data_IF_586691371739
#
_entry.id   IF_586691371739
#
_cell.length_a   1.000
_cell.length_b   1.000
_cell.length_c   1.000
_cell.angle_alpha   90.00
_cell.angle_beta   90.00
_cell.angle_gamma   90.00
#
_symmetry.space_group_name_H-M   'P 1'
#
loop_
_entity.id
_entity.type
_entity.pdbx_description
1 polymer ?
#
# COMPACT_ATOMS: atom_id res chain seq x y z
N UNK A 1 9.87 -0.44 -28.18
CA UNK A 1 9.58 -0.91 -26.91
C UNK A 1 10.68 -1.73 -25.85
N UNK A 2 11.09 -0.47 -24.99
CA UNK A 2 11.49 -0.61 -23.85
C UNK A 2 12.38 -2.21 -23.68
N UNK A 3 13.29 -2.79 -23.25
CA UNK A 3 13.49 -3.64 -23.32
C UNK A 3 13.34 -3.59 -21.06
N UNK A 4 12.34 -4.26 -20.90
CA UNK A 4 12.14 -4.32 -19.37
C UNK A 4 12.81 -5.18 -18.37
N UNK A 5 13.02 -6.38 -19.11
CA UNK A 5 13.45 -7.85 -18.34
C UNK A 5 12.19 -8.31 -18.24
N UNK A 6 12.16 -10.11 -17.81
CA UNK A 6 11.15 -10.75 -17.77
C UNK A 6 11.18 -11.13 -15.87
N UNK A 7 11.24 -10.61 -15.45
CA UNK A 7 11.58 -10.94 -13.97
C UNK A 7 11.27 -9.50 -13.24
N UNK A 8 10.61 -9.90 -11.52
CA UNK A 8 10.33 -8.71 -10.94
C UNK A 8 11.61 -8.58 -10.65
N UNK A 9 12.42 -7.47 -9.95
CA UNK A 9 13.47 -6.99 -8.89
C UNK A 9 13.46 -7.80 -7.71
N UNK A 10 14.66 -8.03 -7.46
CA UNK A 10 14.22 -8.65 -5.96
C UNK A 10 14.70 -7.76 -4.64
N UNK A 11 13.97 -6.66 -4.70
CA UNK A 11 13.69 -5.96 -3.67
C UNK A 11 13.15 -5.88 -2.58
N UNK A 12 13.36 -6.27 -1.07
CA UNK A 12 13.02 -6.36 -0.11
C UNK A 12 12.86 -5.07 0.89
N UNK A 13 11.47 -4.22 0.40
CA UNK A 13 11.63 -2.61 1.16
C UNK A 13 11.90 -2.16 2.15
N UNK A 14 11.18 -3.35 3.17
CA UNK A 14 11.52 -3.31 4.28
C UNK A 14 12.48 -4.28 4.91
N UNK A 15 13.53 -4.16 4.35
CA UNK A 15 14.57 -5.10 4.92
C UNK A 15 15.59 -3.90 5.19
N UNK A 16 16.57 -3.60 6.41
CA UNK A 16 17.55 -3.07 7.06
C UNK A 16 16.72 -1.29 7.09
N UNK A 17 15.20 -1.03 7.22
CA UNK A 17 14.90 -0.30 7.91
C UNK A 17 14.34 -0.63 9.45
N UNK A 18 14.44 0.45 10.45
CA UNK A 18 14.09 -0.39 11.65
C UNK A 18 12.87 -0.97 12.05
N UNK A 19 13.58 -2.08 12.80
CA UNK A 19 12.99 -3.13 13.42
C UNK A 19 11.81 -2.79 14.28
N UNK A 20 10.59 -3.18 13.98
CA UNK A 20 9.25 -2.37 14.64
C UNK A 20 8.83 -3.62 15.05
N UNK A 21 8.08 -4.05 16.39
CA UNK A 21 7.11 -5.25 16.84
C UNK A 21 6.03 -5.27 15.22
N UNK A 22 6.34 -6.96 14.78
CA UNK A 22 4.49 -6.49 14.04
C UNK A 22 3.52 -7.18 14.62
N UNK A 23 2.21 -6.54 14.29
CA UNK A 23 0.51 -6.94 14.24
C UNK A 23 -0.11 -7.43 13.15
N UNK A 24 -1.09 -7.79 13.46
CA UNK A 24 -1.83 -8.66 12.38
C UNK A 24 -3.00 -7.42 11.42
N UNK A 25 -2.66 -7.82 9.76
CA UNK A 25 -3.83 -7.26 9.12
C UNK A 25 -3.71 -8.51 7.95
N UNK A 26 -6.11 -8.12 8.06
CA UNK A 26 -6.25 -9.49 7.65
C UNK A 26 -6.98 -8.43 6.44
N UNK A 27 -7.90 -9.69 5.86
CA UNK A 27 -8.37 -8.95 4.43
C UNK A 27 -10.50 -10.19 4.37
N UNK A 28 -10.58 -9.64 4.34
CA UNK A 28 -11.84 -10.47 3.71
C UNK A 28 -12.03 -10.52 2.45
N UNK A 29 -11.63 -9.87 1.58
CA UNK A 29 -11.34 -9.69 0.20
C UNK A 29 -10.10 -10.37 -0.20
N UNK A 30 -9.23 -9.95 -0.02
CA UNK A 30 -7.85 -10.41 -0.35
C UNK A 30 -7.29 -11.83 0.45
N UNK A 31 -6.28 -12.38 0.25
CA UNK A 31 -5.64 -13.31 1.06
C UNK A 31 -4.00 -13.16 0.99
N UNK A 32 -3.62 -13.16 1.89
CA UNK A 32 -1.43 -13.08 2.04
C UNK A 32 -1.26 -13.88 0.95
N UNK A 33 -0.23 -13.70 0.20
CA UNK A 33 -0.09 -14.33 -1.12
C UNK A 33 -0.68 -14.75 -2.07
N UNK A 34 -1.64 -14.43 -1.85
CA UNK A 34 -2.64 -14.60 -3.27
C UNK A 34 -2.77 -13.57 -4.37
N UNK A 35 -3.66 -14.00 -5.13
CA UNK A 35 -3.67 -13.30 -6.30
C UNK A 35 -4.61 -11.77 -6.15
N UNK A 36 -4.14 -10.66 -6.66
CA UNK A 36 -5.15 -9.36 -6.70
C UNK A 36 -6.49 -9.97 -7.64
N UNK A 37 -7.56 -9.29 -6.80
CA UNK A 37 -8.85 -9.71 -7.72
C UNK A 37 -9.02 -8.75 -9.09
N UNK A 38 -9.74 -9.19 -9.70
CA UNK A 38 -9.95 -8.33 -10.90
C UNK A 38 -10.45 -7.13 -10.92
N UNK A 39 -11.32 -6.82 -9.84
CA UNK A 39 -12.18 -5.78 -9.42
C UNK A 39 -10.50 -4.60 -8.63
N UNK A 40 -9.76 -5.21 -8.11
CA UNK A 40 -8.84 -4.21 -7.39
C UNK A 40 -7.59 -4.14 -8.61
N UNK A 41 -7.53 -4.30 -9.78
CA UNK A 41 -6.88 -4.37 -10.40
C UNK A 41 -6.96 -3.02 -11.46
N UNK A 42 -6.26 -2.08 -11.89
CA UNK A 42 -6.39 -0.95 -12.53
C UNK A 42 -6.71 -0.44 -13.69
N UNK A 43 -8.50 0.02 -13.48
CA UNK A 43 -9.01 1.01 -14.58
C UNK A 43 -7.84 1.64 -15.41
N UNK A 44 -7.50 2.40 -14.58
CA UNK A 44 -6.69 3.87 -15.03
C UNK A 44 -6.02 3.49 -16.22
N UNK A 45 -5.12 2.18 -16.18
CA UNK A 45 -4.09 1.81 -16.62
C UNK A 45 -4.38 1.07 -17.61
N UNK A 46 -5.99 0.25 -17.88
CA UNK A 46 -6.39 -0.39 -19.06
C UNK A 46 -6.68 -1.67 -18.73
N UNK A 47 -5.70 -2.49 -17.24
CA UNK A 47 -6.49 -3.72 -17.34
C UNK A 47 -7.90 -3.75 -17.52
N UNK A 48 -7.82 -4.98 -18.37
CA UNK A 48 -9.36 -5.88 -18.20
C UNK A 48 -9.91 -6.28 -16.92
N UNK A 49 -11.56 -5.55 -17.20
CA UNK A 49 -11.99 -5.78 -15.69
C UNK A 49 -11.57 -5.03 -14.68
N UNK A 50 -10.25 -4.27 -14.45
CA UNK A 50 -9.81 -3.44 -13.39
C UNK A 50 -10.99 -2.07 -12.97
N UNK A 51 -11.37 -2.20 -12.19
CA UNK A 51 -12.16 -1.26 -11.63
C UNK A 51 -11.48 0.07 -10.55
N UNK A 52 -9.89 0.23 -9.85
CA UNK A 52 -9.19 0.73 -9.09
C UNK A 52 -10.06 0.84 -7.52
N UNK A 53 -10.64 -0.30 -7.09
CA UNK A 53 -11.46 -0.61 -5.36
C UNK A 53 -10.15 -1.11 -4.84
N UNK A 54 -9.78 -0.41 -3.87
CA UNK A 54 -9.57 -1.39 -2.54
C UNK A 54 -9.44 -1.84 -1.93
N UNK A 55 -8.77 -3.39 -1.68
CA UNK A 55 -9.41 -4.23 -0.41
C UNK A 55 -9.88 -3.83 0.60
N UNK A 56 -10.71 -4.65 1.00
CA UNK A 56 -11.19 -4.04 2.78
C UNK A 56 -9.91 -4.55 3.21
N UNK A 57 -9.75 -4.18 4.57
CA UNK A 57 -8.55 -4.51 5.32
C UNK A 57 -8.55 -4.40 6.85
N UNK A 58 -8.67 -5.36 7.71
CA UNK A 58 -8.43 -4.83 8.74
C UNK A 58 -7.82 -5.37 9.82
N UNK A 59 -7.20 -4.26 11.13
CA UNK A 59 -6.00 -4.66 11.87
C UNK A 59 -6.10 -4.98 13.43
N UNK A 60 -5.79 -5.53 13.62
CA UNK A 60 -5.63 -5.62 15.09
C UNK A 60 -4.07 -6.15 16.11
N UNK A 61 -3.84 -6.03 17.05
CA UNK A 61 -2.86 -6.40 17.61
C UNK A 61 -2.05 -5.43 18.14
N UNK A 62 -2.30 -4.62 17.69
CA UNK A 62 -1.36 -3.34 17.56
C UNK A 62 -0.84 -2.54 18.75
N UNK A 63 0.65 -2.39 19.00
CA UNK A 63 0.73 -1.98 20.08
C UNK A 63 0.71 -0.82 21.12
N UNK A 64 0.46 -0.91 22.21
CA UNK A 64 -0.08 0.33 23.20
C UNK A 64 0.99 1.71 23.01
N UNK A 65 0.08 2.57 23.20
CA UNK A 65 0.74 3.53 22.56
C UNK A 65 0.58 4.20 21.47
N UNK A 66 -0.55 3.29 20.50
CA UNK A 66 -0.79 3.88 19.07
C UNK A 66 -1.71 5.22 19.12
N UNK A 67 -1.45 5.95 18.49
CA UNK A 67 -2.67 7.11 18.25
C UNK A 67 -3.11 7.50 17.18
N UNK A 68 -2.36 7.22 16.43
CA UNK A 68 -3.09 6.89 14.55
C UNK A 68 -2.46 5.39 13.83
N UNK A 69 -3.26 5.65 12.68
CA UNK A 69 -2.26 4.64 11.63
C UNK A 69 -1.66 4.93 10.55
N UNK A 70 -0.82 4.75 9.75
CA UNK A 70 -0.38 5.48 8.52
C UNK A 70 -0.45 3.36 7.73
N UNK A 71 -1.75 3.66 6.37
CA UNK A 71 -1.96 2.63 5.17
C UNK A 71 -1.01 2.95 4.14
N UNK A 72 -0.61 2.11 3.75
CA UNK A 72 -0.05 1.85 2.65
C UNK A 72 -0.17 0.77 1.50
N UNK A 73 0.23 1.02 0.35
CA UNK A 73 0.10 0.12 -0.81
C UNK A 73 1.53 -0.08 -1.87
N UNK A 74 2.13 -0.34 -1.80
CA UNK A 74 3.50 -0.37 -2.59
C UNK A 74 4.14 -1.84 -3.28
N UNK A 75 4.34 -0.93 -4.35
CA UNK A 75 5.26 -2.08 -5.67
C UNK A 75 6.10 -2.13 -5.54
N UNK A 76 7.10 -2.91 -4.87
CA UNK A 76 9.13 -2.85 -4.75
C UNK A 76 9.39 -3.57 -6.65
N UNK A 77 7.98 -4.04 -7.57
CA UNK A 77 8.90 -4.86 -8.45
C UNK A 77 8.46 -3.90 -9.64
N UNK A 78 7.87 -3.13 -9.74
CA UNK A 78 7.67 -1.92 -10.45
C UNK A 78 8.97 -1.33 -11.16
N UNK A 79 9.50 -1.45 -12.28
CA UNK A 79 10.85 -1.49 -12.69
C UNK A 79 11.03 0.80 -13.03
N UNK A 80 10.97 0.85 -12.15
CA UNK A 80 11.41 2.12 -11.85
C UNK A 80 12.67 2.14 -11.05
N UNK A 81 13.23 3.29 -10.68
CA UNK A 81 14.49 3.20 -9.14
C UNK A 81 13.56 3.19 -8.13
N UNK A 82 12.40 3.47 -7.69
CA UNK A 82 12.06 3.46 -6.59
C UNK A 82 10.77 2.61 -5.98
N UNK A 83 9.78 1.91 -6.67
CA UNK A 83 9.24 1.61 -6.88
C UNK A 83 7.64 1.97 -7.57
N UNK A 84 6.67 1.43 -7.12
CA UNK A 84 5.90 2.47 -7.22
C UNK A 84 4.42 2.29 -5.83
N UNK A 85 4.36 3.69 -5.70
CA UNK A 85 3.21 4.16 -4.18
C UNK A 85 2.09 4.22 -5.16
N UNK A 86 0.76 2.84 -4.89
CA UNK A 86 -0.14 2.74 -5.19
C UNK A 86 -0.98 3.20 -4.17
N UNK A 87 -1.23 3.52 -2.81
CA UNK A 87 -2.06 4.54 -2.32
C UNK A 87 -1.25 4.51 -0.82
N UNK A 88 -2.04 5.52 -0.64
CA UNK A 88 -0.93 6.06 0.93
C UNK A 88 -1.71 7.15 1.50
N UNK A 89 -2.66 6.78 3.04
CA UNK A 89 -3.65 7.05 3.84
C UNK A 89 -2.90 7.56 5.20
N UNK A 90 -2.61 8.60 5.40
CA UNK A 90 -1.87 8.80 7.12
C UNK A 90 -3.00 9.78 8.15
N UNK A 91 -2.78 9.69 9.41
CA UNK A 91 -3.73 10.32 10.29
C UNK A 91 -4.67 9.52 10.46
N UNK A 92 -4.71 7.74 10.11
CA UNK A 92 -6.12 6.97 10.38
C UNK A 92 -6.02 7.23 12.10
N UNK A 93 -7.65 7.56 12.49
CA UNK A 93 -7.76 7.52 14.31
C UNK A 93 -7.23 6.45 14.34
N UNK A 94 -7.22 6.13 15.52
CA UNK A 94 -6.39 4.81 16.30
C UNK A 94 -7.67 4.41 16.69
N UNK A 95 -8.69 4.55 16.89
CA UNK A 95 -10.08 4.07 16.68
C UNK A 95 -10.64 3.27 15.76
N UNK A 96 -10.33 3.65 14.75
CA UNK A 96 -10.43 3.33 13.27
C UNK A 96 -9.30 1.76 13.05
N UNK A 97 -9.62 0.89 12.64
CA UNK A 97 -9.49 -0.86 13.17
C UNK A 97 -9.64 -1.56 11.71
N UNK A 98 -10.48 -0.61 10.83
CA UNK A 98 -10.84 -1.56 9.81
C UNK A 98 -11.10 -0.41 8.54
N UNK A 99 -11.07 -0.83 7.43
CA UNK A 99 -11.58 -0.15 5.91
C UNK A 99 -12.04 -0.89 4.98
N UNK A 100 -13.43 -0.31 4.72
CA UNK A 100 -14.40 -1.68 3.73
C UNK A 100 -13.67 -1.47 2.46
N UNK A 101 -13.89 -2.36 1.36
CA UNK A 101 -13.77 -2.17 -0.18
C UNK A 101 -14.21 -1.29 -0.80
N UNK A 102 -13.12 -0.66 -1.74
CA UNK A 102 -13.68 0.37 -2.14
C UNK A 102 -13.77 1.80 -1.49
N UNK A 103 -13.95 1.81 -0.07
CA UNK A 103 -14.38 3.18 0.88
C UNK A 103 -13.52 3.98 0.86
N UNK A 104 -13.91 5.39 0.87
CA UNK A 104 -12.60 6.21 1.07
C UNK A 104 -11.86 6.50 2.53
N UNK A 105 -11.31 7.25 2.16
CA UNK A 105 -10.38 7.28 3.62
C UNK A 105 -11.19 7.87 4.69
N UNK A 106 -11.39 7.22 5.96
CA UNK A 106 -12.14 7.67 7.23
C UNK A 106 -11.85 9.24 7.98
N UNK A 107 -13.17 9.73 8.43
CA UNK A 107 -13.07 10.80 9.05
C UNK A 107 -11.25 11.39 9.72
N UNK A 108 -10.83 12.23 9.28
CA UNK A 108 -9.65 12.76 10.04
C UNK A 108 -8.60 11.96 9.11
N UNK A 109 -8.63 11.36 8.58
CA UNK A 109 -7.68 10.44 7.96
C UNK A 109 -7.01 11.49 6.46
N UNK A 110 -5.71 11.35 6.30
CA UNK A 110 -5.21 12.56 4.68
C UNK A 110 -5.10 11.11 3.70
N UNK A 111 -6.17 11.23 3.00
CA UNK A 111 -5.53 10.55 1.24
C UNK A 111 -4.53 11.07 0.32
N UNK A 112 -3.39 10.71 0.41
CA UNK A 112 -2.44 11.29 -0.55
C UNK A 112 -2.29 10.90 -1.96
N UNK A 113 -1.43 11.71 -2.68
CA UNK A 113 -1.44 11.70 -4.00
C UNK A 113 -0.68 10.53 -4.39
N UNK A 114 -0.69 9.37 -5.37
CA UNK A 114 0.17 8.10 -5.56
C UNK A 114 0.97 8.45 -6.95
N UNK A 115 1.47 7.56 -6.64
CA UNK A 115 3.33 7.59 -8.14
C UNK A 115 2.34 7.82 -9.34
N UNK A 116 1.12 7.49 -9.67
CA UNK A 116 0.02 7.97 -10.81
C UNK A 116 -0.04 9.36 -10.68
N UNK A 117 0.35 10.09 -10.02
CA UNK A 117 -0.58 11.43 -9.72
C UNK A 117 -1.97 11.30 -9.70
N UNK A 118 -2.41 10.59 -8.91
CA UNK A 118 -3.89 10.50 -8.79
C UNK A 118 -4.33 10.61 -7.15
N UNK A 119 -5.46 11.13 -6.45
CA UNK A 119 -5.47 11.15 -5.08
C UNK A 119 -6.35 9.69 -4.79
N UNK A 120 -5.72 8.62 -3.67
CA UNK A 120 -6.30 7.88 -3.56
C UNK A 120 -5.39 6.26 -4.25
N UNK A 121 -6.42 5.07 -3.83
CA UNK A 121 -6.32 4.01 -4.55
C UNK A 121 -5.67 3.22 -6.04
N UNK A 122 -4.75 2.81 -6.56
CA UNK A 122 -4.45 2.44 -7.71
C UNK A 122 -4.96 1.18 -8.01
N UNK A 123 -5.31 0.69 -8.52
CA UNK A 123 -5.28 -0.99 -8.91
C UNK A 123 -3.58 -1.75 -9.41
N UNK A 124 -3.87 -3.05 -9.50
CA UNK A 124 -2.35 -3.50 -9.97
C UNK A 124 -2.72 -3.16 -11.32
N UNK A 125 -1.22 -3.12 -12.26
CA UNK A 125 -0.89 -2.53 -13.47
C UNK A 125 0.55 -3.11 -13.94
N UNK A 126 1.14 -4.29 -13.86
CA UNK A 126 2.48 -3.89 -14.04
C UNK A 126 2.23 -4.50 -15.58
N UNK A 127 3.64 -4.41 -16.26
CA UNK A 127 4.10 -4.34 -17.57
C UNK A 127 3.61 -5.65 -18.21
N UNK A 128 2.93 -5.87 -18.95
CA UNK A 128 2.58 -6.83 -19.83
C UNK A 128 4.05 -7.95 -19.91
N UNK A 129 3.92 -9.29 -19.48
CA UNK A 129 5.40 -10.21 -19.62
C UNK A 129 6.31 -10.08 -18.60
N UNK A 130 6.21 -9.13 -18.05
CA UNK A 130 6.96 -8.53 -16.82
C UNK A 130 7.40 -9.68 -15.68
N UNK A 131 6.33 -10.03 -15.53
CA UNK A 131 6.24 -11.24 -14.39
C UNK A 131 5.35 -11.22 -13.11
N UNK A 132 5.14 -11.87 -11.92
CA UNK A 132 4.04 -10.83 -10.75
C UNK A 132 5.16 -10.14 -10.57
N UNK A 133 3.84 -9.16 -10.25
CA UNK A 133 4.40 -7.97 -9.42
C UNK A 133 3.92 -8.55 -7.88
N UNK A 134 4.55 -7.97 -6.45
CA UNK A 134 3.88 -7.68 -5.17
C UNK A 134 3.48 -6.36 -5.14
N UNK A 135 2.28 -6.75 -4.55
CA UNK A 135 1.35 -5.19 -3.99
C UNK A 135 1.38 -5.21 -2.42
N UNK A 136 2.16 -4.81 -1.30
CA UNK A 136 2.76 -4.79 -0.12
C UNK A 136 1.35 -3.73 0.46
N UNK A 137 0.45 -4.40 1.08
CA UNK A 137 -0.25 -3.63 1.85
C UNK A 137 0.89 -3.85 3.53
N UNK A 138 1.00 -2.08 3.91
CA UNK A 138 1.48 -1.97 5.21
C UNK A 138 0.30 -0.69 5.96
N UNK A 139 -0.19 -1.19 7.14
CA UNK A 139 -0.58 -0.86 8.25
C UNK A 139 1.01 -0.14 9.42
N UNK A 140 1.30 0.86 9.72
CA UNK A 140 2.09 1.60 10.48
C UNK A 140 1.30 1.70 11.36
N UNK A 141 1.74 1.62 13.08
CA UNK A 141 1.37 2.51 14.11
C UNK A 141 1.83 3.22 14.40
N UNK A 142 1.34 4.68 15.15
CA UNK A 142 1.87 5.52 15.39
C UNK A 142 2.15 6.15 16.46
N UNK A 143 2.95 7.06 17.58
CA UNK A 143 2.43 7.42 18.50
C UNK A 143 2.60 8.69 18.65
N UNK A 144 1.92 9.02 17.33
CA UNK A 144 1.07 10.62 17.52
C UNK A 144 -0.12 10.63 16.73
N UNK A 145 -1.09 11.39 17.28
CA UNK A 145 -2.54 11.44 16.69
C UNK A 145 -2.67 11.68 15.07
N UNK A 146 -1.38 12.86 14.75
CA UNK A 146 -1.66 13.72 13.34
C UNK A 146 0.10 13.68 13.34
N UNK A 147 0.73 13.24 12.11
CA UNK A 147 1.81 13.19 11.83
C UNK A 147 1.88 15.12 11.26
N UNK A 148 3.01 15.49 11.14
CA UNK A 148 2.93 17.64 10.80
C UNK A 148 3.79 17.17 8.97
N UNK A 149 2.11 16.83 8.26
CA UNK A 149 2.14 17.11 6.95
C UNK A 149 0.98 17.29 6.42
N UNK A 150 0.48 17.61 5.10
CA UNK A 150 -0.09 18.02 4.38
C UNK A 150 -0.76 16.97 3.48
N UNK A 151 -2.21 17.52 2.87
CA UNK A 151 -2.17 16.03 2.03
C UNK A 151 -1.71 16.13 0.81
N UNK A 152 -0.88 17.04 0.11
CA UNK A 152 0.48 17.04 -0.88
C UNK A 152 1.63 16.29 -0.34
N UNK A 153 1.85 16.10 0.76
CA UNK A 153 2.64 14.98 1.03
C UNK A 153 3.21 13.89 0.27
N UNK A 154 4.35 13.76 -0.31
CA UNK A 154 4.36 12.07 -1.11
C UNK A 154 4.58 11.53 -0.01
N UNK A 155 4.15 10.23 -0.76
CA UNK A 155 4.73 8.93 0.13
C UNK A 155 5.52 8.38 0.70
N UNK A 156 6.55 9.30 0.14
CA UNK A 156 8.63 9.31 0.64
C UNK A 156 8.27 9.79 1.79
N UNK A 157 7.84 10.66 1.73
CA UNK A 157 7.31 12.03 3.00
C UNK A 157 6.58 11.46 4.22
N UNK A 158 5.76 11.03 4.02
CA UNK A 158 5.09 10.58 4.85
C UNK A 158 6.01 9.19 5.56
N UNK A 159 6.38 8.30 4.88
CA UNK A 159 7.23 7.34 5.08
C UNK A 159 8.37 7.55 5.98
N UNK A 160 9.21 9.29 5.20
CA UNK A 160 10.04 9.77 6.43
C UNK A 160 9.64 10.01 7.88
N UNK A 161 8.75 10.11 7.75
CA UNK A 161 7.63 11.11 9.34
C UNK A 161 8.21 9.76 10.23
N UNK A 162 7.34 8.41 9.94
CA UNK A 162 7.61 7.19 10.27
C UNK A 162 9.09 6.56 11.27
N UNK A 163 10.16 7.32 10.41
CA UNK A 163 11.47 6.97 11.19
C UNK A 163 10.95 7.37 12.68
N UNK A 164 10.37 8.55 13.46
CA UNK A 164 10.30 8.83 14.22
C UNK A 164 9.44 8.23 15.60
N UNK A 165 8.19 7.82 14.69
CA UNK A 165 6.73 7.71 15.08
C UNK A 165 6.31 6.28 15.02
N UNK A 166 7.02 5.06 14.65
CA UNK A 166 6.55 4.12 14.16
C UNK A 166 6.79 3.17 15.61
N UNK A 167 5.67 2.53 15.74
CA UNK A 167 5.94 1.70 16.93
C UNK A 167 5.26 0.60 16.47
N UNK A 168 4.73 -0.18 15.41
CA UNK A 168 4.64 -1.21 15.11
C UNK A 168 4.31 -1.26 13.28
N UNK A 169 4.46 -2.45 12.45
CA UNK A 169 3.95 -2.56 11.94
C UNK A 169 2.99 -4.15 10.89
N UNK A 170 2.34 -4.42 10.16
CA UNK A 170 1.73 -5.36 9.78
C UNK A 170 1.57 -5.12 8.31
N UNK A 171 1.84 -6.50 7.87
CA UNK A 171 1.36 -6.75 6.33
C UNK A 171 0.93 -7.74 5.66
N UNK A 172 0.37 -7.73 4.38
CA UNK A 172 -0.57 -7.88 3.63
C UNK A 172 0.35 -8.11 2.14
N UNK A 173 0.47 -9.21 1.60
CA UNK A 173 0.80 -9.25 0.63
C UNK A 173 -0.16 -9.67 -0.45
N UNK A 174 -0.61 -9.41 -1.91
CA UNK A 174 -1.06 -9.81 -2.88
C UNK A 174 -0.02 -9.65 -4.28
N UNK A 175 -0.18 -10.69 -5.63
CA UNK A 175 0.33 -10.53 -6.84
C UNK A 175 -0.58 -10.48 -7.92
N UNK A 176 0.38 -9.72 -8.76
CA UNK A 176 -0.65 -9.53 -9.94
C UNK A 176 0.51 -9.52 -11.39
N UNK A 177 0.28 -10.65 -12.54
CA UNK A 177 0.79 -10.53 -13.86
C UNK A 177 -0.16 -10.34 -14.35
N UNK A 178 0.58 -9.40 -15.44
CA UNK A 178 -0.30 -9.01 -17.41
C UNK A 178 0.35 -9.98 -17.79
N UNK A 179 -0.49 -10.71 -18.57
CA UNK A 179 0.13 -11.91 -19.56
C UNK A 179 0.87 -11.15 -20.76
N UNK A 180 1.81 -11.81 -21.06
CA UNK A 180 2.42 -11.49 -22.70
C UNK A 180 1.43 -11.33 -23.70
N UNK A 181 1.02 -9.93 -24.41
CA UNK A 181 0.36 -10.57 -25.36
C UNK A 181 0.76 -11.58 -26.85
#
# INVERSE_FOLDING_TARGET
>A
MTNIGTAPLPREPYAGMPELPEFTLTSTDIQDGGTAPEWMRSALFGIAGGQDRSPQLSWSGFPEGTKSFVLTCFDPDAPVPSGFWHWTVSNIPAEVTSIDTGADAPAGALTHRNDAGVVGFLGAAPPAGHGPHRYIFCVTAVDVEKLDIDENATPAVVNFNLLGHGLGRAFLTVTYAEPAA
#
